data_IF_469442993260
#
_entry.id   IF_469442993260
#
_cell.length_a   1.000
_cell.length_b   1.000
_cell.length_c   1.000
_cell.angle_alpha   90.00
_cell.angle_beta   90.00
_cell.angle_gamma   90.00
#
_symmetry.space_group_name_H-M   'P 1'
#
loop_
_entity.id
_entity.type
_entity.pdbx_description
1 polymer ?
#
# COMPACT_ATOMS: atom_id res chain seq x y z
N UNK A 1 48.65 39.97 -38.36
CA UNK A 1 49.41 39.72 -39.65
C UNK A 1 48.40 39.33 -40.76
N UNK A 2 48.74 40.60 -41.80
CA UNK A 2 47.65 40.23 -43.10
C UNK A 2 46.56 39.46 -43.47
N UNK A 3 45.53 41.19 -43.46
CA UNK A 3 45.21 41.18 -44.97
C UNK A 3 44.89 41.09 -46.23
N UNK A 4 44.14 41.00 -46.67
CA UNK A 4 43.74 41.49 -47.84
C UNK A 4 42.18 40.83 -47.97
N UNK A 5 41.19 41.69 -48.75
CA UNK A 5 40.68 42.82 -49.58
C UNK A 5 40.63 42.31 -50.96
N UNK A 6 39.25 42.68 -51.39
CA UNK A 6 38.84 43.31 -52.72
C UNK A 6 38.19 42.01 -53.69
N UNK A 7 37.16 41.72 -54.31
CA UNK A 7 36.43 42.96 -55.17
C UNK A 7 35.08 43.00 -55.41
N UNK A 8 34.36 44.15 -55.35
CA UNK A 8 33.23 44.20 -56.06
C UNK A 8 33.71 44.62 -57.45
N UNK A 9 32.55 44.29 -58.39
CA UNK A 9 32.10 45.40 -59.78
C UNK A 9 30.39 45.06 -59.99
N UNK A 10 29.75 46.25 -59.47
CA UNK A 10 28.23 46.99 -60.06
C UNK A 10 27.34 46.61 -61.15
N UNK A 11 26.60 47.91 -61.20
CA UNK A 11 25.52 47.13 -61.88
C UNK A 11 25.66 47.62 -63.52
N UNK A 12 24.36 46.27 -63.92
CA UNK A 12 24.15 46.35 -65.08
C UNK A 12 22.54 46.98 -64.99
N UNK A 13 22.71 47.72 -65.91
CA UNK A 13 21.14 48.10 -66.07
C UNK A 13 20.03 47.38 -67.40
N UNK A 14 18.74 46.60 -66.90
CA UNK A 14 18.02 46.14 -68.18
C UNK A 14 16.90 46.52 -68.50
N UNK A 15 16.41 47.56 -69.67
CA UNK A 15 15.11 47.76 -70.01
C UNK A 15 13.96 46.90 -69.10
N UNK A 16 13.11 48.19 -69.24
CA UNK A 16 11.47 47.53 -68.71
C UNK A 16 11.01 47.16 -70.27
N UNK A 17 10.27 45.67 -70.05
CA UNK A 17 9.07 45.48 -70.80
C UNK A 17 7.46 45.62 -70.25
N UNK A 18 7.11 46.37 -70.93
CA UNK A 18 5.91 45.89 -69.94
C UNK A 18 4.97 44.86 -71.04
N UNK A 19 4.08 44.41 -70.58
CA UNK A 19 3.58 43.25 -70.84
C UNK A 19 1.95 43.58 -70.22
N UNK A 20 0.91 43.86 -70.94
CA UNK A 20 -0.12 44.02 -70.14
C UNK A 20 -0.83 42.76 -70.24
N UNK A 21 -0.79 41.94 -69.41
CA UNK A 21 -1.35 40.82 -68.65
C UNK A 21 -3.30 41.01 -68.74
N UNK A 22 -3.77 40.18 -69.45
CA UNK A 22 -5.53 40.28 -69.01
C UNK A 22 -6.17 39.57 -67.86
N UNK A 23 -7.01 39.76 -67.34
CA UNK A 23 -6.98 39.43 -65.96
C UNK A 23 -8.21 38.01 -66.32
N UNK A 24 -7.30 36.76 -65.86
CA UNK A 24 -8.05 35.51 -65.74
C UNK A 24 -8.37 35.65 -64.41
N UNK A 25 -10.03 35.72 -63.75
CA UNK A 25 -10.14 35.38 -63.22
C UNK A 25 -10.22 33.60 -62.58
N UNK A 26 -9.17 33.51 -61.47
CA UNK A 26 -8.84 32.32 -60.99
C UNK A 26 -9.69 32.02 -59.58
N UNK A 27 -10.85 31.40 -59.98
CA UNK A 27 -11.48 30.19 -58.93
C UNK A 27 -10.63 30.10 -58.02
N UNK A 28 -10.67 30.22 -56.68
CA UNK A 28 -9.57 29.75 -55.54
C UNK A 28 -10.98 29.19 -55.16
N UNK A 29 -10.24 27.48 -55.02
CA UNK A 29 -11.49 26.62 -54.69
C UNK A 29 -10.54 26.09 -53.38
N UNK A 30 -10.99 27.03 -51.53
CA UNK A 30 -10.57 26.67 -51.03
C UNK A 30 -10.66 24.99 -50.36
N UNK A 31 -9.95 24.02 -51.12
CA UNK A 31 -9.93 22.28 -50.45
C UNK A 31 -10.05 22.64 -48.74
N UNK A 32 -11.08 23.14 -47.69
CA UNK A 32 -10.78 22.63 -46.50
C UNK A 32 -10.45 21.42 -46.16
N UNK A 33 -9.04 20.83 -46.08
CA UNK A 33 -8.68 19.41 -45.69
C UNK A 33 -9.47 19.32 -44.21
N UNK A 34 -10.56 18.85 -43.55
CA UNK A 34 -10.81 19.07 -42.27
C UNK A 34 -10.01 17.61 -41.95
N UNK A 35 -8.80 17.64 -41.44
CA UNK A 35 -8.15 16.66 -41.05
C UNK A 35 -8.88 15.97 -39.89
N UNK A 36 -9.15 14.95 -39.55
CA UNK A 36 -9.29 14.79 -37.99
C UNK A 36 -8.68 14.44 -37.07
N UNK A 37 -8.96 15.54 -36.09
CA UNK A 37 -7.82 15.85 -35.13
C UNK A 37 -8.03 14.19 -34.39
N UNK A 38 -7.51 13.25 -34.47
CA UNK A 38 -7.21 12.10 -33.89
C UNK A 38 -6.89 12.32 -32.02
N UNK A 39 -7.58 12.78 -31.61
CA UNK A 39 -7.42 13.03 -30.21
C UNK A 39 -6.83 11.76 -29.29
N UNK A 40 -5.33 11.82 -29.45
CA UNK A 40 -5.15 10.65 -28.73
C UNK A 40 -4.82 11.03 -27.26
N UNK A 41 -5.55 10.30 -26.61
CA UNK A 41 -6.19 10.23 -25.07
C UNK A 41 -5.28 10.46 -24.99
N UNK A 42 -4.59 11.53 -23.75
CA UNK A 42 -3.40 11.63 -23.13
C UNK A 42 -3.78 10.27 -22.04
N UNK A 43 -3.05 8.97 -22.17
CA UNK A 43 -2.85 8.30 -20.91
C UNK A 43 -2.18 8.91 -19.57
N UNK A 44 -3.44 9.20 -18.31
CA UNK A 44 -2.78 9.17 -17.12
C UNK A 44 -1.74 8.94 -16.81
N UNK A 45 -0.95 9.09 -16.13
CA UNK A 45 0.55 8.89 -15.39
C UNK A 45 -0.53 7.52 -14.97
N UNK A 46 0.50 6.35 -14.31
CA UNK A 46 -0.15 5.01 -13.68
C UNK A 46 0.27 5.59 -12.20
N UNK A 47 -0.57 5.34 -11.24
CA UNK A 47 -0.56 5.35 -9.65
C UNK A 47 0.15 4.42 -9.27
N UNK A 48 1.42 5.27 -8.82
CA UNK A 48 2.60 4.97 -8.43
C UNK A 48 2.39 4.04 -6.76
N UNK A 49 2.76 2.63 -6.49
CA UNK A 49 2.08 2.62 -5.26
C UNK A 49 3.43 2.18 -4.80
N UNK A 50 3.51 1.80 -3.51
CA UNK A 50 4.32 1.40 -2.56
C UNK A 50 3.92 -0.22 -1.81
N UNK A 51 4.21 -0.58 -2.22
CA UNK A 51 4.04 -2.90 -1.67
C UNK A 51 4.75 -3.62 -1.24
N UNK A 52 5.01 -4.47 -0.67
CA UNK A 52 5.98 -5.81 -0.13
C UNK A 52 5.21 -6.41 -0.98
N UNK A 53 6.74 -7.05 -1.86
CA UNK A 53 6.76 -8.29 -2.77
C UNK A 53 5.87 -9.44 -1.89
N UNK A 54 6.06 -9.99 -0.77
CA UNK A 54 6.14 -11.31 0.14
C UNK A 54 5.10 -11.04 1.26
N UNK A 55 4.53 -10.02 1.63
CA UNK A 55 3.72 -9.83 2.41
C UNK A 55 1.82 -10.26 2.63
N UNK A 56 1.17 -11.54 1.99
CA UNK A 56 0.36 -11.78 2.11
C UNK A 56 -0.51 -12.10 3.67
N UNK A 57 -2.08 -11.15 3.58
CA UNK A 57 -2.64 -11.34 2.57
C UNK A 57 -2.45 -9.83 1.86
N UNK A 58 -1.65 -8.91 2.44
CA UNK A 58 -2.05 -7.19 2.30
C UNK A 58 -1.27 -7.51 0.52
N UNK A 59 -0.32 -7.83 0.21
CA UNK A 59 0.47 -7.68 -1.08
C UNK A 59 1.26 -8.69 -1.74
N UNK A 60 1.06 -8.80 -3.01
CA UNK A 60 2.63 -9.92 -3.22
C UNK A 60 2.72 -9.45 -4.81
N UNK A 61 3.81 -9.90 -5.68
CA UNK A 61 4.25 -9.36 -6.84
C UNK A 61 2.99 -10.26 -8.02
N UNK A 62 2.73 -11.42 -6.76
CA UNK A 62 1.45 -11.69 -8.02
C UNK A 62 -0.24 -11.02 -7.94
N UNK A 63 -0.11 -10.37 -7.35
CA UNK A 63 -0.90 -9.08 -7.06
C UNK A 63 -2.15 -9.94 -6.64
N UNK A 64 -1.91 -10.68 -5.65
CA UNK A 64 -3.22 -11.62 -4.99
C UNK A 64 -3.62 -11.12 -3.62
N UNK A 65 -2.45 -10.09 -2.74
CA UNK A 65 -3.18 -9.61 -1.85
C UNK A 65 -4.62 -8.38 -1.64
N UNK A 66 -4.64 -8.50 -0.63
CA UNK A 66 -6.02 -7.37 -0.43
C UNK A 66 -5.41 -5.82 -0.93
N UNK A 67 -4.35 -5.37 -0.70
CA UNK A 67 -3.95 -4.00 -0.78
C UNK A 67 -3.70 -4.25 -2.62
N UNK A 68 -3.47 -5.31 -3.09
CA UNK A 68 -3.27 -5.02 -4.31
C UNK A 68 -4.73 -4.80 -4.73
N UNK A 69 -5.93 -5.49 -4.68
CA UNK A 69 -7.35 -5.42 -5.80
C UNK A 69 -7.58 -3.76 -5.15
N UNK A 70 -7.30 -3.31 -3.69
CA UNK A 70 -8.19 -1.88 -3.45
C UNK A 70 -7.12 -0.51 -4.38
N UNK A 71 -5.78 -0.72 -4.74
CA UNK A 71 -4.59 0.02 -5.29
C UNK A 71 -5.43 -0.29 -6.71
N UNK A 72 -6.15 -1.33 -7.47
CA UNK A 72 -6.44 -1.59 -8.83
C UNK A 72 -7.50 -0.95 -8.58
N UNK A 73 -8.38 -0.78 -7.64
CA UNK A 73 -9.90 -0.46 -7.26
C UNK A 73 -9.71 1.16 -7.56
N UNK A 74 -8.73 2.02 -7.07
CA UNK A 74 -8.11 3.33 -6.78
C UNK A 74 -7.97 3.82 -8.22
N UNK A 75 -7.08 2.55 -8.74
CA UNK A 75 -6.53 3.23 -9.90
C UNK A 75 -7.56 3.55 -11.28
N UNK A 76 -8.72 2.18 -10.96
CA UNK A 76 -9.74 2.34 -11.95
C UNK A 76 -10.49 3.73 -11.84
N UNK A 77 -10.80 4.14 -10.84
CA UNK A 77 -11.81 5.16 -10.70
C UNK A 77 -11.54 6.61 -10.55
N UNK A 78 -9.59 6.37 -10.69
CA UNK A 78 -8.85 7.82 -11.18
C UNK A 78 -8.87 7.71 -12.60
N UNK A 79 -9.25 6.93 -13.45
CA UNK A 79 -9.23 6.85 -14.48
C UNK A 79 -7.42 6.49 -15.20
N UNK A 80 -6.96 5.61 -14.26
CA UNK A 80 -5.10 5.28 -14.20
C UNK A 80 -5.48 3.66 -14.41
N UNK A 81 -3.75 3.11 -14.46
CA UNK A 81 -3.47 1.93 -14.17
C UNK A 81 -2.07 2.08 -13.19
N UNK A 82 -2.36 1.04 -12.40
CA UNK A 82 -1.75 0.80 -11.05
C UNK A 82 -0.32 0.22 -11.66
N UNK A 83 0.81 1.18 -11.04
CA UNK A 83 2.49 0.58 -10.94
C UNK A 83 2.97 0.10 -9.82
N UNK A 84 3.90 -0.53 -9.38
CA UNK A 84 4.30 -1.17 -8.18
C UNK A 84 5.62 -0.32 -7.96
N UNK A 85 5.99 -0.14 -7.09
CA UNK A 85 7.86 -0.24 -6.46
C UNK A 85 7.58 -1.14 -4.97
N UNK A 86 8.18 -2.52 -5.41
CA UNK A 86 8.33 -3.36 -4.54
C UNK A 86 9.20 -3.17 -3.34
N UNK A 87 8.99 -3.15 -2.46
CA UNK A 87 9.94 -2.96 -1.41
C UNK A 87 9.59 -3.52 0.35
N UNK A 88 10.17 -4.80 0.66
CA UNK A 88 9.84 -5.15 2.16
C UNK A 88 9.34 -4.25 3.11
N UNK A 89 8.58 -4.59 3.54
CA UNK A 89 7.48 -3.80 4.35
C UNK A 89 8.51 -3.83 5.83
N UNK A 90 9.65 -3.32 5.96
CA UNK A 90 10.61 -2.68 6.99
C UNK A 90 10.74 -1.94 7.77
N UNK A 91 11.08 -1.59 9.38
CA UNK A 91 12.37 -0.30 9.14
C UNK A 91 12.57 0.19 7.72
N UNK A 92 12.06 1.67 8.18
CA UNK A 92 12.61 2.59 6.66
C UNK A 92 11.85 2.24 5.71
N UNK A 93 11.01 1.48 5.25
CA UNK A 93 10.02 1.38 4.23
C UNK A 93 9.44 2.45 3.68
N UNK A 94 8.47 3.39 4.00
CA UNK A 94 8.30 5.03 3.66
C UNK A 94 9.70 5.82 3.19
N UNK A 95 10.50 5.70 4.46
CA UNK A 95 11.94 6.47 4.07
C UNK A 95 12.49 5.91 2.58
N UNK A 96 12.40 4.70 2.36
CA UNK A 96 13.33 4.34 1.13
C UNK A 96 12.50 3.88 -0.39
N UNK A 97 11.09 4.33 0.11
CA UNK A 97 9.87 4.07 -1.52
C UNK A 97 10.08 5.73 -1.38
N UNK A 98 8.50 6.03 -0.84
CA UNK A 98 8.02 7.59 -1.23
C UNK A 98 8.63 8.46 -0.93
N UNK A 99 9.46 8.34 0.22
CA UNK A 99 10.59 9.71 0.55
C UNK A 99 11.94 9.71 0.12
N UNK A 100 12.27 8.90 -0.56
CA UNK A 100 13.39 8.70 -1.30
C UNK A 100 13.85 9.94 -1.68
N UNK A 101 15.55 10.71 -1.76
CA UNK A 101 15.09 11.96 -2.07
C UNK A 101 15.99 11.75 -3.31
N UNK A 102 16.66 10.45 -3.48
CA UNK A 102 17.73 9.72 -4.86
C UNK A 102 16.53 10.13 -6.16
N UNK A 103 15.62 9.67 -6.11
CA UNK A 103 14.65 9.30 -6.96
C UNK A 103 13.47 10.18 -6.75
N UNK A 104 13.15 11.12 -6.38
CA UNK A 104 11.66 12.44 -6.43
C UNK A 104 10.80 11.40 -5.70
N UNK A 105 11.11 10.50 -4.38
CA UNK A 105 9.48 9.40 -4.14
C UNK A 105 9.33 8.37 -5.19
N UNK A 106 9.75 7.29 -5.04
CA UNK A 106 9.23 6.12 -5.87
C UNK A 106 7.91 6.10 -6.08
N UNK A 107 7.13 6.38 -5.27
CA UNK A 107 5.85 5.98 -4.99
C UNK A 107 4.77 6.99 -4.89
N UNK A 108 3.46 7.22 -5.09
CA UNK A 108 2.45 8.19 -4.84
C UNK A 108 1.60 7.71 -3.52
N UNK A 109 1.25 6.57 -3.12
CA UNK A 109 0.83 5.76 -2.04
C UNK A 109 1.06 4.23 -1.77
N UNK A 110 0.46 4.51 -0.17
CA UNK A 110 0.41 3.13 0.24
C UNK A 110 -0.59 2.88 0.44
N UNK A 111 -1.20 1.24 0.42
CA UNK A 111 -1.94 1.37 0.95
C UNK A 111 -2.73 1.06 2.64
N UNK A 112 -1.59 0.57 3.41
CA UNK A 112 -1.58 -0.07 4.50
C UNK A 112 -0.61 0.70 5.07
N UNK A 113 -1.15 1.37 6.11
CA UNK A 113 -0.28 2.34 7.32
C UNK A 113 -1.29 2.87 8.66
N UNK A 114 -0.79 2.39 9.36
CA UNK A 114 -1.50 3.44 11.20
C UNK A 114 -2.23 5.03 10.10
N UNK A 115 -3.59 4.68 11.22
CA UNK A 115 -4.01 5.92 11.26
C UNK A 115 -3.11 7.55 11.41
N UNK A 116 -2.45 8.25 10.98
CA UNK A 116 -2.03 9.55 12.15
C UNK A 116 -0.09 9.50 11.80
N UNK A 117 -0.10 8.11 10.94
CA UNK A 117 1.20 7.57 11.00
C UNK A 117 2.11 8.79 10.25
N UNK A 118 3.32 9.36 10.57
CA UNK A 118 3.92 10.74 11.16
C UNK A 118 4.69 11.13 9.49
N UNK A 119 4.96 10.07 8.57
CA UNK A 119 5.93 9.75 7.76
C UNK A 119 5.08 10.13 6.24
N UNK A 120 3.66 10.01 6.23
CA UNK A 120 3.01 10.18 5.35
C UNK A 120 1.81 11.41 5.33
N UNK A 121 0.91 11.47 4.86
CA UNK A 121 -0.03 11.79 5.03
C UNK A 121 -1.29 11.27 4.67
N UNK A 122 -1.82 10.51 5.87
CA UNK A 122 -2.77 9.71 6.18
C UNK A 122 -4.31 9.82 5.77
N UNK A 123 -5.00 9.19 5.00
CA UNK A 123 -6.43 9.26 4.40
C UNK A 123 -7.41 8.96 6.05
N UNK A 124 -8.66 9.28 5.98
CA UNK A 124 -9.62 8.86 7.47
C UNK A 124 -9.13 7.33 6.76
N UNK A 125 -9.57 6.62 8.17
CA UNK A 125 -9.25 5.13 8.11
C UNK A 125 -10.32 3.85 7.78
N UNK A 126 -9.98 3.23 6.45
CA UNK A 126 -11.07 2.47 5.50
C UNK A 126 -10.90 1.26 6.32
N UNK A 127 -10.18 0.76 7.19
CA UNK A 127 -10.67 -0.34 8.39
C UNK A 127 -9.68 -0.62 10.08
N UNK A 128 -10.71 -0.82 10.59
CA UNK A 128 -10.08 -1.14 12.02
C UNK A 128 -10.10 -2.99 12.33
N UNK A 129 -9.00 -3.01 12.85
CA UNK A 129 -8.44 -4.52 13.27
C UNK A 129 -7.47 -4.84 14.62
N UNK A 130 -7.40 -6.15 15.04
CA UNK A 130 -7.27 -6.09 16.51
C UNK A 130 -6.44 -7.07 16.26
N UNK A 131 -5.04 -7.17 17.38
CA UNK A 131 -4.45 -8.71 18.01
C UNK A 131 -5.41 -9.69 18.01
N UNK A 132 -5.50 -11.00 17.65
CA UNK A 132 -6.32 -11.89 18.09
C UNK A 132 -5.29 -13.53 18.76
N UNK A 133 -5.78 -13.88 19.52
CA UNK A 133 -5.05 -15.43 19.92
C UNK A 133 -5.92 -15.96 19.49
N UNK A 134 -4.70 -16.84 18.93
CA UNK A 134 -4.78 -18.06 17.76
C UNK A 134 -4.85 -19.67 18.42
N UNK A 135 -5.61 -20.48 18.59
CA UNK A 135 -5.32 -21.35 19.33
C UNK A 135 -6.22 -22.75 18.62
N UNK A 136 -6.01 -24.05 18.58
CA UNK A 136 -7.19 -25.11 18.11
C UNK A 136 -8.24 -25.46 18.83
N UNK A 137 -9.22 -25.14 17.66
CA UNK A 137 -10.92 -25.07 18.57
C UNK A 137 -11.08 -26.37 18.57
N UNK A 138 -11.83 -26.79 19.88
CA UNK A 138 -11.89 -27.51 20.40
C UNK A 138 -11.15 -28.99 21.31
N UNK A 139 -9.96 -28.03 21.49
CA UNK A 139 -8.92 -29.01 22.52
C UNK A 139 -8.94 -28.49 23.56
N UNK A 140 -10.00 -27.88 24.46
CA UNK A 140 -10.29 -27.80 25.77
C UNK A 140 -9.72 -25.83 25.86
N UNK A 141 -8.64 -25.53 25.55
CA UNK A 141 -8.07 -24.20 25.43
C UNK A 141 -9.13 -23.17 25.40
N UNK A 142 -8.78 -22.36 26.53
CA UNK A 142 -9.76 -20.72 26.05
C UNK A 142 -8.99 -20.10 26.84
N UNK A 143 -8.30 -18.97 26.33
CA UNK A 143 -7.61 -17.72 26.10
C UNK A 143 -8.43 -16.39 26.10
N UNK A 144 -9.07 -15.55 27.10
CA UNK A 144 -9.57 -13.96 26.78
C UNK A 144 -8.90 -13.21 27.28
N UNK A 145 -7.67 -13.37 27.73
CA UNK A 145 -7.06 -12.00 28.47
C UNK A 145 -5.48 -12.49 28.49
N UNK A 146 -4.53 -11.19 28.29
CA UNK A 146 -2.93 -11.64 28.26
C UNK A 146 -2.72 -11.91 29.92
N UNK A 147 -3.51 -11.64 31.15
CA UNK A 147 -3.39 -12.00 32.61
C UNK A 147 -3.89 -13.10 32.28
N UNK A 148 -4.25 -14.26 31.95
CA UNK A 148 -4.76 -15.38 31.64
C UNK A 148 -3.23 -16.82 32.52
N UNK A 149 -3.51 -16.65 33.32
CA UNK A 149 -2.03 -17.35 34.38
C UNK A 149 -1.70 -18.86 33.24
N UNK A 150 -2.81 -19.44 32.41
CA UNK A 150 -2.17 -20.25 31.46
C UNK A 150 -0.83 -20.18 30.50
N UNK A 151 -1.10 -18.66 30.25
CA UNK A 151 0.19 -18.65 29.73
C UNK A 151 1.12 -18.26 29.42
N UNK A 152 1.54 -18.46 31.14
CA UNK A 152 2.63 -19.07 31.39
C UNK A 152 3.16 -20.71 31.38
N UNK A 153 2.23 -21.58 31.08
CA UNK A 153 2.91 -22.90 30.62
C UNK A 153 2.51 -23.21 29.21
N UNK A 154 1.93 -22.40 28.25
CA UNK A 154 1.72 -22.56 27.12
C UNK A 154 3.40 -22.14 25.85
N UNK A 155 3.59 -22.58 24.70
CA UNK A 155 4.28 -22.35 23.84
C UNK A 155 3.66 -21.24 23.35
N UNK A 156 4.00 -20.40 23.09
CA UNK A 156 3.13 -19.00 22.67
C UNK A 156 4.15 -18.21 21.25
N UNK A 157 3.54 -18.36 20.13
CA UNK A 157 3.94 -17.88 18.86
C UNK A 157 3.62 -16.26 19.04
N UNK A 158 4.68 -15.21 18.44
CA UNK A 158 4.97 -14.55 18.28
C UNK A 158 5.59 -13.41 16.77
N UNK A 159 5.08 -12.66 16.75
CA UNK A 159 6.17 -12.20 15.33
C UNK A 159 7.05 -11.11 16.33
N UNK A 160 8.33 -11.12 15.61
CA UNK A 160 9.53 -10.22 16.36
C UNK A 160 10.02 -9.15 14.73
N UNK A 161 10.26 -8.37 14.93
CA UNK A 161 11.05 -7.12 14.37
C UNK A 161 12.58 -7.66 14.91
N UNK A 162 13.06 -8.15 15.97
CA UNK A 162 14.51 -7.95 16.40
C UNK A 162 14.34 -8.03 17.71
N UNK A 163 15.83 -7.42 18.51
CA UNK A 163 16.29 -7.58 19.72
C UNK A 163 15.36 -6.06 20.45
N UNK A 164 15.75 -5.18 19.61
CA UNK A 164 15.02 -3.86 19.96
C UNK A 164 13.77 -3.71 20.37
N UNK A 165 13.24 -2.52 20.71
CA UNK A 165 11.81 -2.06 21.24
C UNK A 165 10.82 -1.59 19.64
N UNK A 166 11.21 -2.07 19.30
CA UNK A 166 10.51 -1.80 17.86
C UNK A 166 9.42 -3.23 17.36
N UNK A 167 9.62 -4.38 18.77
CA UNK A 167 8.34 -5.58 18.76
C UNK A 167 7.28 -5.09 18.47
N UNK A 168 6.17 -5.75 18.17
CA UNK A 168 5.11 -5.77 17.94
C UNK A 168 4.44 -5.34 19.85
N UNK A 169 3.23 -5.11 19.83
CA UNK A 169 2.33 -4.97 21.35
C UNK A 169 2.62 -6.08 22.32
N UNK A 170 2.42 -7.15 21.85
CA UNK A 170 2.22 -8.27 22.20
C UNK A 170 3.50 -8.91 23.21
N UNK A 171 4.59 -8.83 22.57
CA UNK A 171 5.87 -9.33 22.74
C UNK A 171 6.11 -8.43 23.82
N UNK A 172 5.70 -7.32 24.13
CA UNK A 172 5.95 -5.94 25.38
C UNK A 172 5.27 -6.92 26.77
N UNK A 173 3.80 -6.65 26.18
CA UNK A 173 3.05 -7.34 26.84
C UNK A 173 3.27 -8.52 27.68
N UNK A 174 3.43 -9.53 27.28
CA UNK A 174 3.92 -10.73 27.66
C UNK A 174 5.39 -10.33 28.77
N UNK A 175 5.95 -10.20 27.80
CA UNK A 175 7.53 -9.92 28.80
C UNK A 175 7.12 -9.08 30.10
N UNK A 176 6.26 -8.17 30.10
CA UNK A 176 5.48 -7.26 31.20
C UNK A 176 5.26 -7.95 32.40
N UNK A 177 4.16 -9.42 31.53
CA UNK A 177 4.18 -10.73 32.94
C UNK A 177 4.68 -11.73 33.06
N UNK A 178 5.97 -11.52 32.59
CA UNK A 178 7.28 -12.49 33.06
C UNK A 178 6.62 -13.59 32.32
N UNK A 179 6.22 -13.63 30.99
CA UNK A 179 5.55 -14.83 30.16
C UNK A 179 7.13 -14.66 28.61
N UNK A 180 8.29 -15.33 29.29
CA UNK A 180 9.77 -14.60 28.17
C UNK A 180 9.71 -16.24 27.71
N UNK A 181 10.52 -17.10 28.89
CA UNK A 181 10.90 -18.24 28.66
C UNK A 181 10.36 -19.36 27.45
N UNK A 182 9.10 -19.27 27.53
CA UNK A 182 8.20 -19.95 26.24
C UNK A 182 7.34 -19.44 25.50
N UNK A 183 8.29 -18.31 25.09
CA UNK A 183 8.02 -17.49 23.72
C UNK A 183 8.44 -18.18 22.54
N UNK A 184 8.09 -17.92 21.58
CA UNK A 184 8.57 -18.65 19.84
C UNK A 184 8.40 -17.37 19.43
N UNK A 185 9.49 -16.86 18.60
CA UNK A 185 9.68 -15.88 17.91
C UNK A 185 9.56 -16.05 15.89
N UNK A 186 8.49 -15.83 15.54
CA UNK A 186 8.79 -15.62 13.88
C UNK A 186 8.85 -14.37 13.32
N UNK A 187 9.90 -15.08 12.81
CA UNK A 187 10.40 -13.60 11.38
C UNK A 187 9.32 -12.50 10.87
N UNK A 188 9.66 -11.62 10.96
CA UNK A 188 8.15 -10.19 9.92
C UNK A 188 9.86 -10.32 8.72
N UNK A 189 10.57 -10.40 8.56
CA UNK A 189 11.41 -10.42 7.26
C UNK A 189 10.80 -11.74 6.03
N UNK A 190 9.77 -11.18 5.63
CA UNK A 190 9.23 -12.45 4.73
C UNK A 190 9.48 -12.62 3.48
N UNK A 191 9.63 -13.51 2.99
CA UNK A 191 10.44 -14.10 1.63
C UNK A 191 9.51 -15.36 0.95
N UNK A 192 10.12 -15.96 0.03
CA UNK A 192 9.32 -17.27 -0.32
C UNK A 192 9.38 -18.47 0.55
N UNK A 193 10.73 -18.40 1.27
CA UNK A 193 10.73 -19.24 2.55
C UNK A 193 10.36 -18.86 3.47
N UNK A 194 10.30 -18.03 3.93
CA UNK A 194 9.60 -17.29 5.35
C UNK A 194 7.91 -16.64 5.09
N UNK A 195 7.15 -17.63 5.15
CA UNK A 195 5.51 -16.95 4.71
C UNK A 195 4.96 -15.89 6.38
N UNK A 196 4.48 -14.71 5.98
CA UNK A 196 3.78 -14.37 7.00
C UNK A 196 2.87 -15.52 7.83
N UNK A 197 2.26 -16.64 7.16
CA UNK A 197 1.59 -17.65 7.59
C UNK A 197 1.83 -19.01 8.72
N UNK A 198 3.46 -18.60 8.63
CA UNK A 198 4.14 -19.21 9.06
C UNK A 198 3.81 -19.89 11.06
N UNK A 199 3.51 -18.83 11.33
CA UNK A 199 3.06 -18.69 12.88
C UNK A 199 1.89 -19.23 12.99
N UNK A 200 0.87 -19.51 12.10
CA UNK A 200 -0.70 -19.82 12.27
C UNK A 200 0.47 -21.34 11.90
N UNK A 201 0.65 -21.77 10.54
CA UNK A 201 0.96 -23.54 10.41
C UNK A 201 1.58 -23.70 11.88
N UNK A 202 2.26 -22.81 12.80
CA UNK A 202 3.00 -23.85 13.74
C UNK A 202 2.21 -24.04 15.00
N UNK A 203 0.68 -23.42 14.55
CA UNK A 203 -0.24 -23.33 15.45
C UNK A 203 -1.18 -24.75 15.05
N UNK A 204 -1.19 -25.02 14.09
CA UNK A 204 -2.43 -26.03 13.40
C UNK A 204 -1.31 -27.35 13.37
N UNK A 205 0.21 -27.46 13.36
CA UNK A 205 0.87 -28.61 13.69
C UNK A 205 1.13 -28.50 14.76
N UNK A 206 0.91 -27.61 15.84
CA UNK A 206 1.47 -28.02 17.24
C UNK A 206 2.51 -28.10 17.93
N UNK A 207 3.36 -27.10 17.34
CA UNK A 207 4.57 -26.93 17.39
C UNK A 207 4.58 -25.67 18.50
N UNK A 208 3.49 -24.59 18.53
CA UNK A 208 2.60 -23.86 19.14
C UNK A 208 1.60 -23.97 19.98
N UNK A 209 1.41 -23.66 21.02
CA UNK A 209 -0.26 -24.08 21.66
C UNK A 209 -0.76 -23.03 21.00
N UNK A 210 -0.64 -21.45 21.11
CA UNK A 210 -1.23 -20.05 20.85
C UNK A 210 -0.26 -19.39 19.85
N UNK A 211 -0.78 -18.67 19.35
CA UNK A 211 -0.26 -17.39 18.89
C UNK A 211 -0.94 -16.00 19.05
N UNK A 212 -0.39 -15.36 19.22
CA UNK A 212 -0.82 -13.85 19.31
C UNK A 212 -0.57 -12.94 18.05
N UNK A 213 -1.34 -12.87 16.50
CA UNK A 213 -0.74 -12.63 15.77
C UNK A 213 -1.97 -11.42 15.21
N UNK A 214 -1.43 -10.71 14.34
CA UNK A 214 -1.93 -9.58 13.86
C UNK A 214 -3.48 -9.71 13.10
N UNK A 215 -4.65 -9.16 12.92
CA UNK A 215 -6.41 -10.28 12.80
C UNK A 215 -5.92 -10.46 11.37
N UNK A 216 -5.93 -9.67 10.05
CA UNK A 216 -5.52 -9.64 8.86
C UNK A 216 -4.98 -11.06 8.51
N UNK A 217 -3.52 -11.47 9.23
CA UNK A 217 -3.23 -12.60 8.70
C UNK A 217 -3.23 -13.58 9.47
N UNK A 218 -3.99 -13.58 10.66
CA UNK A 218 -4.60 -14.43 11.26
C UNK A 218 -5.73 -15.21 10.76
N UNK A 219 -6.93 -14.04 10.62
CA UNK A 219 -7.86 -14.46 9.48
C UNK A 219 -7.32 -15.54 7.84
N UNK A 220 -6.90 -14.59 7.77
CA UNK A 220 -6.36 -15.10 6.23
C UNK A 220 -5.99 -16.58 6.73
N UNK A 221 -4.87 -16.98 6.97
CA UNK A 221 -3.75 -18.06 7.38
C UNK A 221 -4.26 -19.02 7.93
N UNK A 222 -5.86 -19.09 8.74
CA UNK A 222 -6.37 -19.69 9.94
C UNK A 222 -7.55 -20.77 8.63
N UNK A 223 -8.42 -20.08 7.89
CA UNK A 223 -9.08 -20.08 6.92
C UNK A 223 -8.99 -21.09 5.83
N UNK A 224 -7.57 -21.55 5.80
CA UNK A 224 -6.43 -22.37 4.73
C UNK A 224 -6.34 -23.48 5.63
N UNK A 225 -6.30 -23.30 6.77
CA UNK A 225 -5.65 -24.67 7.62
C UNK A 225 -6.96 -26.09 7.67
N UNK A 226 -6.29 -27.26 7.70
CA UNK A 226 -7.01 -28.15 7.87
C UNK A 226 -7.80 -28.60 9.13
N UNK A 227 -6.91 -27.66 9.90
CA UNK A 227 -7.42 -27.85 11.48
C UNK A 227 -8.23 -26.71 12.24
N UNK A 228 -9.54 -26.57 12.40
CA UNK A 228 -10.43 -25.39 12.69
C UNK A 228 -8.98 -24.81 13.86
N UNK A 229 -9.06 -23.41 13.72
CA UNK A 229 -8.76 -22.84 14.59
C UNK A 229 -9.60 -21.63 14.65
N UNK A 230 -9.26 -21.25 16.53
CA UNK A 230 -10.18 -20.72 16.68
C UNK A 230 -9.24 -18.93 17.16
N UNK A 231 -10.32 -17.86 16.87
CA UNK A 231 -9.34 -16.65 16.78
C UNK A 231 -10.48 -15.44 17.58
N UNK A 232 -9.38 -14.98 18.87
CA UNK A 232 -10.26 -14.16 20.00
C UNK A 232 -9.54 -13.30 19.92
N UNK A 233 -10.40 -11.70 19.95
CA UNK A 233 -9.64 -10.76 19.72
C UNK A 233 -8.81 -10.57 20.95
N UNK A 234 -7.89 -9.56 21.23
CA UNK A 234 -7.28 -9.33 22.04
C UNK A 234 -8.10 -8.35 22.71
N UNK A 235 -8.44 -8.14 23.87
CA UNK A 235 -9.26 -7.46 24.74
C UNK A 235 -8.15 -6.25 24.46
N UNK A 236 -9.26 -4.84 24.41
CA UNK A 236 -9.11 -3.51 25.01
C UNK A 236 -8.77 -3.27 26.22
N UNK A 237 -6.89 -2.63 26.67
CA UNK A 237 -6.87 -2.22 27.85
C UNK A 237 -5.85 -3.14 28.21
N UNK A 238 -5.78 -3.77 27.86
CA UNK A 238 -4.79 -5.26 28.35
C UNK A 238 -3.14 -4.84 28.53
N UNK A 239 -2.60 -3.50 28.05
CA UNK A 239 -1.67 -3.07 28.33
C UNK A 239 -1.25 -1.37 28.08
N UNK A 240 -0.19 -0.80 28.16
CA UNK A 240 0.03 0.20 27.52
C UNK A 240 -0.18 0.53 26.46
N UNK A 241 0.52 -0.43 25.80
CA UNK A 241 0.23 -0.35 24.35
C UNK A 241 -1.29 -0.97 23.62
N UNK A 242 -1.51 0.17 22.34
CA UNK A 242 -2.87 -0.52 21.51
C UNK A 242 -2.56 -1.83 21.02
N UNK A 243 -3.77 -2.76 21.43
CA UNK A 243 -3.69 -4.10 20.13
C UNK A 243 -4.74 -3.73 19.16
N UNK A 244 -5.23 -2.60 19.12
CA UNK A 244 -5.96 -2.66 18.01
C UNK A 244 -5.81 -1.26 17.12
N UNK A 245 -5.75 -1.27 15.88
CA UNK A 245 -5.65 0.35 14.71
C UNK A 245 -6.51 0.10 13.85
N UNK A 246 -6.53 1.46 13.64
CA UNK A 246 -7.48 1.97 12.52
C UNK A 246 -5.71 2.03 11.56
N UNK A 247 -6.37 1.71 10.29
CA UNK A 247 -5.58 1.45 9.25
C UNK A 247 -6.01 2.71 7.81
N UNK A 248 -4.97 3.52 7.43
CA UNK A 248 -5.35 4.31 6.63
C UNK A 248 -4.56 3.96 5.35
N UNK A 249 -4.72 4.56 4.13
CA UNK A 249 -4.21 4.74 2.78
C UNK A 249 -3.22 6.10 3.30
N UNK A 250 -1.82 6.33 2.36
CA UNK A 250 -0.73 7.06 3.04
C UNK A 250 -0.45 7.39 1.97
N UNK A 251 -0.70 8.76 1.44
CA UNK A 251 -0.09 9.65 0.33
C UNK A 251 1.14 10.57 0.54
N UNK A 252 1.94 10.52 -0.14
CA UNK A 252 2.99 11.44 -0.16
C UNK A 252 2.74 12.71 0.66
N UNK A 253 3.43 13.63 1.56
CA UNK A 253 3.42 14.62 2.03
C UNK A 253 3.41 16.20 1.14
N UNK A 254 2.75 17.00 0.68
CA UNK A 254 2.19 18.03 0.31
C UNK A 254 1.91 17.77 -0.82
N UNK A 255 0.91 16.54 -1.31
CA UNK A 255 0.00 15.98 -2.43
C UNK A 255 -1.28 16.12 -1.78
N UNK A 256 -2.08 17.09 -1.57
CA UNK A 256 -3.19 17.68 -0.90
C UNK A 256 -4.38 16.85 -1.98
N UNK A 257 -3.80 16.89 -3.15
CA UNK A 257 -4.50 16.89 -4.51
C UNK A 257 -4.63 15.61 -4.67
N UNK A 258 -3.93 14.50 -4.62
CA UNK A 258 -3.80 12.86 -4.67
C UNK A 258 -4.52 12.22 -3.59
N UNK A 259 -4.31 13.12 -2.65
CA UNK A 259 -5.03 12.82 -1.21
C UNK A 259 -6.51 12.52 -1.19
N UNK A 260 -7.03 13.88 -1.54
CA UNK A 260 -8.73 14.37 -1.82
C UNK A 260 -9.05 13.41 -2.91
N UNK A 261 -8.21 13.36 -3.62
CA UNK A 261 -8.81 12.23 -4.93
C UNK A 261 -8.86 10.88 -4.07
N UNK A 262 -7.97 9.94 -3.67
CA UNK A 262 -7.68 8.77 -2.97
C UNK A 262 -9.02 8.92 -1.99
N UNK A 263 -9.22 9.58 -1.07
CA UNK A 263 -10.27 9.96 0.10
C UNK A 263 -11.80 9.88 -0.54
N UNK A 264 -11.86 10.69 -1.67
CA UNK A 264 -13.13 10.31 -2.66
C UNK A 264 -13.51 8.74 -2.81
N UNK A 265 -12.91 7.82 -3.63
CA UNK A 265 -12.66 7.00 -3.83
C UNK A 265 -12.86 6.11 -3.02
N UNK A 266 -11.91 5.91 -1.85
CA UNK A 266 -12.33 5.62 -0.61
C UNK A 266 -13.71 5.40 0.31
N UNK A 267 -14.17 6.78 0.10
CA UNK A 267 -15.56 6.85 0.45
C UNK A 267 -16.58 6.55 -0.33
N UNK A 268 -16.45 6.38 -1.79
CA UNK A 268 -17.40 5.92 -2.29
C UNK A 268 -17.42 4.10 -2.72
N UNK A 269 -16.47 3.74 -2.58
CA UNK A 269 -16.21 2.53 -2.95
C UNK A 269 -15.87 1.79 -0.97
N UNK A 270 -16.35 2.38 -0.38
CA UNK A 270 -16.22 1.64 1.17
C UNK A 270 -16.63 0.77 1.19
N UNK A 271 -18.32 0.32 0.45
CA UNK A 271 -18.80 -0.82 1.06
C UNK A 271 -17.84 -2.56 -0.18
N UNK A 272 -17.57 -1.90 -1.29
CA UNK A 272 -16.78 -2.64 -1.92
C UNK A 272 -14.94 -3.35 -1.14
N UNK A 273 -14.47 -2.05 -0.79
CA UNK A 273 -13.27 -2.30 -0.33
C UNK A 273 -14.02 -2.99 1.43
N UNK A 274 -14.68 -3.30 1.84
CA UNK A 274 -15.17 -3.54 3.38
C UNK A 274 -15.55 -5.09 2.57
N UNK A 275 -15.74 -5.40 1.74
CA UNK A 275 -16.07 -7.13 0.67
C UNK A 275 -14.91 -7.49 0.68
N UNK A 276 -13.82 -6.71 -0.15
CA UNK A 276 -12.55 -7.40 -0.37
C UNK A 276 -11.67 -7.65 0.99
N UNK A 277 -12.21 -6.87 2.11
CA UNK A 277 -11.52 -7.04 3.46
C UNK A 277 -11.95 -8.71 3.89
N UNK A 278 -13.40 -8.61 3.96
CA UNK A 278 -13.85 -9.91 4.29
C UNK A 278 -13.83 -11.24 4.14
N UNK A 279 -13.39 -10.98 2.32
CA UNK A 279 -13.19 -12.08 1.42
C UNK A 279 -11.69 -12.56 1.69
N UNK A 280 -10.97 -11.96 2.64
CA UNK A 280 -9.32 -12.18 3.07
C UNK A 280 -9.60 -12.69 4.64
N UNK A 281 -10.95 -12.63 5.32
CA UNK A 281 -11.17 -13.29 6.30
C UNK A 281 -10.35 -11.75 7.34
N UNK A 282 -10.27 -10.52 7.10
CA UNK A 282 -9.70 -9.89 8.02
C UNK A 282 -11.13 -9.46 9.50
N UNK A 283 -10.39 -9.49 10.11
CA UNK A 283 -11.39 -9.07 11.60
C UNK A 283 -12.00 -7.85 11.49
N UNK A 284 -12.48 -7.13 10.88
CA UNK A 284 -13.33 -5.95 11.33
C UNK A 284 -14.05 -5.80 12.33
N UNK A 285 -12.94 -4.74 12.81
CA UNK A 285 -14.10 -4.12 14.50
C UNK A 285 -14.59 -2.97 14.10
N UNK A 286 -15.52 -2.68 14.85
CA UNK A 286 -16.26 -1.27 14.82
C UNK A 286 -15.19 0.24 14.63
N UNK A 287 -15.50 0.91 13.82
CA UNK A 287 -14.58 2.08 14.05
C UNK A 287 -14.74 2.78 15.13
N UNK A 288 -14.07 2.43 16.31
CA UNK A 288 -14.20 3.15 18.08
C UNK A 288 -14.35 4.99 17.48
N UNK A 289 -14.78 5.54 18.36
CA UNK A 289 -14.56 6.80 18.74
C UNK A 289 -13.98 7.49 18.69
N UNK A 290 -12.89 7.97 17.90
CA UNK A 290 -11.63 8.53 18.40
C UNK A 290 -12.17 9.57 19.73
N UNK A 291 -11.74 8.91 20.80
CA UNK A 291 -11.92 10.33 21.98
C UNK A 291 -10.40 10.65 21.46
N UNK A 292 -10.80 12.09 20.76
CA UNK A 292 -10.24 13.16 20.86
C UNK A 292 -10.16 13.96 22.24
N UNK A 293 -8.94 13.59 22.81
CA UNK A 293 -8.38 14.55 24.05
C UNK A 293 -7.52 16.02 23.72
#
# INVERSE_FOLDING_TARGET
MKTLLRCWPGPALWTRRVYKARPALRLLVCVILVCPAIAFGQTKAPLRVCSDPENMPFSNQKLEGFENRIASLIAKDLGTTVSYIWWGQRRGFIRNTMNATLQEGRCDVVIGVPEGYDLVSTTPPYYRSTYVFVYPKGKGLTVKSLDDPILKKLKIGVHLLGDDYTNPPPVHELSKRGVVDNVVGFSTFYSEENSPGAIIDAVAKGKVNLAIVWGPIAGYYAARQSVPLELVPVPSGQGDLPFAFNISMGVKKGDAALKARVENVRRQRSAEITAILKEYGVPLMDAGRTHTK
#
